data_IF_822870156705
#
_entry.id   IF_822870156705
#
_cell.length_a   1.000
_cell.length_b   1.000
_cell.length_c   1.000
_cell.angle_alpha   90.00
_cell.angle_beta   90.00
_cell.angle_gamma   90.00
#
_symmetry.space_group_name_H-M   'P 1'
#
loop_
_entity.id
_entity.type
_entity.pdbx_description
1 polymer ?
#
# COMPACT_ATOMS: atom_id res chain seq x y z
N UNK A 1 11.42 10.18 -23.28
CA UNK A 1 10.65 9.78 -22.59
C UNK A 1 9.93 8.49 -22.36
N UNK A 2 9.73 7.55 -21.97
CA UNK A 2 8.84 6.25 -22.32
C UNK A 2 6.97 6.98 -22.30
N UNK A 3 6.35 6.43 -22.90
CA UNK A 3 4.76 6.86 -22.98
C UNK A 3 4.51 5.40 -22.04
N UNK A 4 3.72 5.85 -20.77
CA UNK A 4 3.23 5.20 -19.87
C UNK A 4 1.74 4.69 -20.69
N UNK A 5 1.20 3.64 -20.38
CA UNK A 5 -0.18 3.64 -20.94
C UNK A 5 -1.40 4.06 -20.06
N UNK A 6 -2.27 4.48 -21.10
CA UNK A 6 -3.81 5.69 -20.18
C UNK A 6 -4.58 4.57 -19.14
N UNK A 7 -4.53 4.34 -17.99
CA UNK A 7 -5.42 3.72 -17.26
C UNK A 7 -6.53 4.12 -16.48
N UNK A 8 -7.57 3.24 -16.60
CA UNK A 8 -8.83 3.72 -15.91
C UNK A 8 -9.19 3.00 -14.67
N UNK A 9 -9.04 3.07 -13.45
CA UNK A 9 -9.81 2.56 -12.38
C UNK A 9 -11.12 2.77 -11.97
N UNK A 10 -12.27 2.46 -11.94
CA UNK A 10 -13.43 2.51 -11.30
C UNK A 10 -13.83 1.64 -9.76
N UNK A 11 -14.40 2.68 -8.71
CA UNK A 11 -15.35 1.84 -7.68
C UNK A 11 -15.95 0.88 -8.08
N UNK A 12 -16.81 1.14 -9.42
CA UNK A 12 -17.70 -0.13 -10.19
C UNK A 12 -16.81 -1.35 -10.52
N UNK A 13 -15.52 -1.34 -11.24
CA UNK A 13 -15.02 -2.56 -11.60
C UNK A 13 -13.91 -3.23 -10.10
N UNK A 14 -13.37 -2.39 -8.81
CA UNK A 14 -13.01 -2.27 -7.52
C UNK A 14 -13.50 -3.14 -6.73
N UNK A 15 -15.13 -2.72 -6.81
CA UNK A 15 -15.67 -3.15 -5.30
C UNK A 15 -17.07 -3.41 -5.53
N UNK A 16 -17.39 -3.13 -6.91
CA UNK A 16 -18.92 -3.74 -7.80
C UNK A 16 -19.73 -2.48 -7.50
N UNK A 17 -19.58 -1.43 -6.63
CA UNK A 17 -20.47 -0.50 -6.43
C UNK A 17 -20.59 0.53 -7.12
N UNK A 18 -21.70 0.91 -7.26
CA UNK A 18 -22.40 1.84 -8.65
C UNK A 18 -21.56 3.63 -8.01
N UNK A 19 -20.78 3.77 -9.42
CA UNK A 19 -19.95 5.51 -8.77
C UNK A 19 -20.91 6.47 -8.60
N UNK A 20 -22.05 6.59 -8.69
CA UNK A 20 -23.15 7.43 -8.61
C UNK A 20 -23.87 7.25 -7.36
N UNK A 21 -24.15 6.28 -6.43
CA UNK A 21 -23.83 6.08 -5.16
C UNK A 21 -22.93 6.73 -3.94
N UNK A 22 -21.77 7.05 -4.43
CA UNK A 22 -20.31 7.13 -4.20
C UNK A 22 -20.04 9.23 -3.31
N UNK A 23 -20.45 9.24 -2.33
CA UNK A 23 -20.77 10.67 -2.07
C UNK A 23 -18.91 11.21 -2.20
N UNK A 24 -17.96 11.35 -2.19
CA UNK A 24 -17.14 11.65 -2.37
C UNK A 24 -16.34 11.67 -4.17
N UNK A 25 -16.01 12.60 -4.46
CA UNK A 25 -15.90 12.40 -6.02
C UNK A 25 -14.92 11.56 -6.76
N UNK A 26 -13.73 11.96 -5.69
CA UNK A 26 -12.61 11.41 -5.99
C UNK A 26 -12.04 10.30 -5.70
N UNK A 27 -13.42 9.38 -5.17
CA UNK A 27 -13.15 7.75 -5.05
C UNK A 27 -13.74 6.93 -6.29
N UNK A 28 -14.48 7.77 -7.02
CA UNK A 28 -15.71 7.19 -7.91
C UNK A 28 -14.46 6.21 -8.75
N UNK A 29 -13.33 7.23 -9.62
CA UNK A 29 -13.00 7.09 -10.55
C UNK A 29 -11.54 7.40 -10.62
N UNK A 30 -10.26 7.18 -11.40
CA UNK A 30 -8.81 7.16 -11.32
C UNK A 30 -9.06 7.09 -13.00
N UNK A 31 -7.93 8.45 -13.72
CA UNK A 31 -7.84 7.67 -14.86
C UNK A 31 -6.21 8.66 -15.25
N UNK A 32 -5.31 7.89 -15.75
CA UNK A 32 -4.11 8.70 -15.78
C UNK A 32 -3.65 7.95 -16.59
N UNK A 33 -2.46 8.46 -16.36
CA UNK A 33 -0.76 7.27 -16.85
C UNK A 33 -0.13 7.31 -15.73
N UNK A 34 -0.08 7.02 -14.49
CA UNK A 34 0.68 6.42 -13.73
C UNK A 34 0.82 4.59 -13.98
N UNK A 35 1.51 4.03 -13.42
CA UNK A 35 1.63 2.45 -13.98
C UNK A 35 1.07 1.80 -12.61
N UNK A 36 -0.59 1.91 -12.56
CA UNK A 36 -1.10 1.41 -11.65
C UNK A 36 -1.85 -0.06 -12.00
N UNK A 37 -1.89 -0.74 -11.39
CA UNK A 37 -2.40 -2.19 -11.64
C UNK A 37 -4.13 -2.29 -10.42
N UNK A 38 -4.85 -2.88 -10.97
CA UNK A 38 -6.19 -3.02 -10.47
C UNK A 38 -5.85 -3.85 -9.45
N UNK A 39 -7.03 -3.59 -8.33
CA UNK A 39 -6.73 -5.24 -6.91
C UNK A 39 -7.04 -6.48 -7.43
N UNK A 40 -7.97 -6.98 -8.58
CA UNK A 40 -8.10 -8.12 -9.35
C UNK A 40 -6.83 -8.86 -9.77
N UNK A 41 -5.49 -7.96 -10.63
CA UNK A 41 -4.86 -7.73 -10.68
C UNK A 41 -3.49 -8.60 -10.12
N UNK A 42 -3.52 -7.30 -9.00
CA UNK A 42 -2.43 -7.44 -8.24
C UNK A 42 -2.92 -8.51 -6.81
N UNK A 43 -3.92 -9.35 -6.72
CA UNK A 43 -4.55 -10.32 -6.25
C UNK A 43 -4.55 -11.64 -7.29
N UNK A 44 -3.46 -11.84 -8.53
CA UNK A 44 -3.75 -12.72 -9.52
C UNK A 44 -2.40 -13.44 -9.17
N UNK A 45 -2.35 -14.66 -8.46
CA UNK A 45 -1.35 -15.31 -7.92
C UNK A 45 -0.57 -15.76 -9.65
N UNK A 46 0.79 -15.28 -9.03
CA UNK A 46 2.14 -15.06 -10.52
C UNK A 46 1.99 -16.94 -10.69
N UNK A 47 1.78 -17.94 -10.27
CA UNK A 47 1.61 -19.10 -10.81
C UNK A 47 0.30 -19.24 -11.88
N UNK A 48 -0.47 -18.86 -11.91
CA UNK A 48 -1.59 -18.79 -12.56
C UNK A 48 -1.59 -17.98 -13.80
N UNK A 49 -0.55 -16.57 -13.64
CA UNK A 49 -0.08 -16.23 -15.49
C UNK A 49 1.27 -16.84 -15.73
N UNK A 50 1.94 -17.80 -15.40
CA UNK A 50 2.92 -18.47 -15.58
C UNK A 50 4.32 -17.58 -15.93
N UNK A 51 5.15 -17.60 -15.61
CA UNK A 51 6.10 -16.45 -16.48
C UNK A 51 6.47 -15.95 -17.29
N UNK A 52 5.70 -15.94 -18.67
CA UNK A 52 5.12 -15.33 -20.13
C UNK A 52 4.19 -14.23 -19.18
N UNK A 53 3.38 -14.84 -18.92
CA UNK A 53 2.02 -13.64 -18.70
C UNK A 53 2.49 -12.81 -17.18
N UNK A 54 3.78 -12.94 -16.38
CA UNK A 54 4.13 -12.14 -15.59
C UNK A 54 4.59 -10.92 -15.88
N UNK A 55 5.83 -11.44 -16.88
CA UNK A 55 6.57 -10.27 -17.77
C UNK A 55 5.14 -9.92 -18.93
N UNK A 56 4.53 -10.19 -19.14
CA UNK A 56 3.46 -9.53 -20.26
C UNK A 56 2.71 -8.63 -19.46
N UNK A 57 2.35 -8.46 -18.27
CA UNK A 57 1.66 -7.91 -17.53
C UNK A 57 2.74 -6.81 -16.90
N UNK A 58 3.53 -6.55 -16.77
CA UNK A 58 5.12 -5.55 -16.10
C UNK A 58 4.88 -5.18 -17.04
N UNK A 59 5.43 -5.70 -18.27
CA UNK A 59 5.98 -4.60 -19.45
C UNK A 59 4.34 -3.91 -20.00
N UNK A 60 3.32 -4.22 -19.83
CA UNK A 60 2.09 -3.98 -20.26
C UNK A 60 2.16 -2.39 -18.56
N UNK A 61 2.08 -1.98 -18.18
CA UNK A 61 2.11 -1.88 -16.96
C UNK A 61 3.45 -0.91 -16.88
N UNK A 62 3.72 -1.23 -17.23
CA UNK A 62 5.46 -0.01 -16.78
C UNK A 62 5.57 0.08 -18.37
N UNK A 63 5.02 0.11 -19.55
CA UNK A 63 5.39 0.43 -20.79
C UNK A 63 6.59 0.13 -22.04
N UNK A 64 6.98 -1.25 -21.01
CA UNK A 64 8.71 -1.32 -21.33
C UNK A 64 8.41 -2.52 -22.57
N UNK A 65 9.26 -3.64 -23.12
CA UNK A 65 9.21 -4.58 -24.19
C UNK A 65 10.61 -5.54 -23.73
N UNK A 66 10.44 -5.47 -22.51
CA UNK A 66 11.27 -6.78 -21.58
C UNK A 66 11.21 -8.13 -22.02
N UNK A 67 12.36 -8.92 -22.44
CA UNK A 67 11.98 -10.31 -23.03
C UNK A 67 13.01 -10.86 -22.09
N UNK A 68 12.39 -12.34 -21.62
CA UNK A 68 13.15 -13.40 -20.77
C UNK A 68 14.67 -13.79 -21.19
N UNK A 69 15.07 -12.93 -22.38
CA UNK A 69 16.68 -12.84 -22.79
C UNK A 69 17.38 -11.70 -21.79
N UNK A 70 16.05 -11.08 -21.24
CA UNK A 70 17.06 -10.01 -20.03
C UNK A 70 17.97 -10.94 -19.24
N UNK A 71 19.34 -10.69 -18.70
CA UNK A 71 19.73 -11.25 -17.26
C UNK A 71 18.94 -11.55 -16.61
N UNK A 72 18.83 -12.56 -15.71
CA UNK A 72 18.22 -12.65 -14.39
C UNK A 72 17.20 -12.37 -14.45
N UNK A 73 16.06 -12.09 -15.88
CA UNK A 73 15.02 -11.82 -15.48
C UNK A 73 14.09 -12.97 -15.45
N UNK A 74 14.33 -14.17 -16.15
CA UNK A 74 13.65 -15.45 -15.90
C UNK A 74 13.44 -15.59 -14.69
N UNK A 75 14.98 -15.93 -14.00
CA UNK A 75 15.25 -16.46 -12.69
C UNK A 75 14.34 -15.54 -11.62
N UNK A 76 13.97 -14.53 -11.62
CA UNK A 76 13.58 -13.60 -10.82
C UNK A 76 12.15 -13.56 -10.63
N UNK A 77 11.54 -13.96 -12.58
CA UNK A 77 9.99 -13.79 -11.94
C UNK A 77 9.64 -16.05 -11.90
N UNK A 78 10.97 -16.68 -11.77
CA UNK A 78 10.59 -17.50 -11.29
C UNK A 78 10.68 -17.94 -9.99
N UNK A 79 10.97 -16.99 -9.26
CA UNK A 79 11.37 -17.06 -7.80
C UNK A 79 10.21 -16.40 -7.81
N UNK A 80 9.42 -15.50 -8.02
CA UNK A 80 7.69 -14.96 -7.54
C UNK A 80 6.67 -15.98 -7.66
N UNK A 81 7.06 -17.26 -8.62
CA UNK A 81 5.72 -18.11 -8.77
C UNK A 81 6.31 -19.13 -7.51
N UNK A 82 7.28 -19.89 -7.62
CA UNK A 82 8.13 -20.64 -6.57
C UNK A 82 7.71 -20.20 -4.95
N UNK A 83 7.90 -18.86 -4.49
CA UNK A 83 6.93 -18.34 -3.26
C UNK A 83 5.87 -17.80 -3.14
N UNK A 84 4.91 -18.61 -4.59
CA UNK A 84 3.90 -17.93 -4.12
C UNK A 84 3.02 -16.86 -3.78
N UNK A 85 3.87 -15.62 -4.57
CA UNK A 85 3.84 -14.58 -4.80
C UNK A 85 2.45 -14.46 -5.59
N UNK A 86 1.70 -12.93 -5.66
CA UNK A 86 0.96 -12.49 -6.31
C UNK A 86 1.49 -11.56 -6.93
N UNK A 87 0.55 -11.26 -7.95
CA UNK A 87 1.47 -10.54 -9.18
C UNK A 87 1.18 -9.05 -8.33
N UNK A 88 0.70 -8.46 -7.69
CA UNK A 88 1.01 -7.20 -6.73
C UNK A 88 2.10 -7.29 -5.95
N UNK A 89 2.50 -7.87 -5.81
CA UNK A 89 4.07 -8.84 -4.54
C UNK A 89 4.89 -8.63 -5.52
N UNK A 90 4.62 -9.40 -6.86
CA UNK A 90 5.77 -9.06 -7.96
C UNK A 90 6.03 -8.01 -8.60
N UNK A 91 4.70 -7.02 -9.00
CA UNK A 91 4.81 -5.70 -9.27
C UNK A 91 6.03 -5.00 -8.27
N UNK A 92 5.32 -5.01 -6.90
CA UNK A 92 6.25 -3.92 -5.91
C UNK A 92 7.65 -4.15 -5.71
N UNK A 93 7.74 -5.63 -5.50
CA UNK A 93 9.23 -5.92 -5.87
C UNK A 93 10.28 -5.53 -7.10
N UNK A 94 9.82 -5.78 -8.30
CA UNK A 94 9.95 -5.75 -9.00
C UNK A 94 10.24 -4.40 -9.66
N UNK A 95 9.38 -3.20 -9.74
CA UNK A 95 9.35 -1.98 -10.07
C UNK A 95 10.43 -1.23 -9.84
N UNK A 96 11.06 -1.08 -8.70
CA UNK A 96 12.15 -0.05 -8.49
C UNK A 96 13.35 -0.60 -9.24
N UNK A 97 13.45 -1.84 -9.94
CA UNK A 97 14.83 -2.05 -10.38
C UNK A 97 14.47 -2.38 -11.92
N UNK A 98 13.21 -1.83 -12.66
CA UNK A 98 12.49 -2.67 -13.80
C UNK A 98 13.27 -2.18 -14.77
N UNK A 99 13.41 -0.72 -14.33
CA UNK A 99 13.77 0.04 -15.55
C UNK A 99 15.67 0.55 -14.76
N UNK A 100 16.23 -0.41 -14.23
CA UNK A 100 17.93 -0.44 -14.10
C UNK A 100 18.80 -0.81 -15.59
N UNK A 101 19.27 0.43 -16.21
CA UNK A 101 20.25 0.28 -17.20
C UNK A 101 20.63 -0.96 -17.68
N UNK A 102 20.64 -0.84 -18.62
CA UNK A 102 20.92 -2.81 -19.55
C UNK A 102 22.27 -3.34 -18.98
N UNK A 103 23.18 -2.91 -18.66
CA UNK A 103 24.64 -3.47 -17.81
C UNK A 103 24.29 -3.51 -16.15
N UNK A 104 23.30 -3.39 -15.68
CA UNK A 104 23.46 -3.98 -14.30
C UNK A 104 22.19 -4.84 -13.86
N UNK A 105 22.55 -6.21 -13.56
CA UNK A 105 21.75 -7.64 -13.67
C UNK A 105 20.66 -6.71 -12.46
N UNK A 106 19.13 -7.12 -13.14
CA UNK A 106 17.74 -6.62 -12.07
C UNK A 106 18.62 -7.35 -10.75
N UNK A 107 18.86 -8.75 -10.51
CA UNK A 107 18.66 -9.35 -8.98
C UNK A 107 19.82 -9.01 -8.86
N UNK A 108 21.08 -8.35 -8.62
CA UNK A 108 22.00 -7.50 -7.91
C UNK A 108 21.48 -6.37 -7.34
N UNK A 109 20.99 -5.26 -8.61
CA UNK A 109 20.16 -4.51 -8.00
C UNK A 109 19.08 -4.48 -6.45
N UNK A 110 18.51 -5.85 -6.76
CA UNK A 110 17.91 -5.99 -5.77
C UNK A 110 18.07 -6.67 -4.17
N UNK A 111 19.01 -7.60 -4.42
CA UNK A 111 19.81 -8.19 -3.44
C UNK A 111 20.41 -6.55 -2.85
N UNK A 112 21.39 -5.56 -3.55
CA UNK A 112 21.76 -4.63 -3.01
C UNK A 112 21.17 -3.79 -2.25
N UNK A 113 19.82 -3.65 -2.61
CA UNK A 113 18.64 -2.83 -1.69
C UNK A 113 18.46 -3.74 -0.98
N UNK A 114 18.04 -4.93 -0.63
CA UNK A 114 17.57 -5.89 0.63
C UNK A 114 18.64 -6.02 1.58
N UNK A 115 19.94 -5.74 1.25
CA UNK A 115 21.18 -5.56 1.94
C UNK A 115 21.07 -4.31 2.95
N UNK A 116 21.45 -3.32 2.18
CA UNK A 116 21.22 -1.98 2.42
C UNK A 116 19.98 -2.00 3.42
N UNK A 117 18.94 -2.57 3.38
CA UNK A 117 17.48 -1.92 3.96
C UNK A 117 17.61 -3.03 5.04
N UNK A 118 18.13 -4.16 5.25
CA UNK A 118 18.80 -5.00 6.14
C UNK A 118 19.49 -3.87 7.53
N UNK A 119 20.97 -3.26 6.89
CA UNK A 119 21.66 -2.60 7.38
C UNK A 119 21.22 -1.35 8.08
N UNK A 120 20.35 -0.94 7.32
CA UNK A 120 19.66 0.10 7.96
C UNK A 120 18.60 -0.35 9.02
N UNK A 121 17.63 -1.33 8.83
CA UNK A 121 17.01 -1.65 10.06
C UNK A 121 18.02 -1.79 11.36
N UNK A 122 19.17 -2.89 11.01
CA UNK A 122 19.96 -3.47 12.01
C UNK A 122 20.59 -2.36 12.86
N UNK A 123 21.28 -0.99 12.14
CA UNK A 123 21.62 0.04 12.52
C UNK A 123 20.12 0.81 13.51
N UNK A 124 19.01 0.94 12.91
CA UNK A 124 18.37 1.50 13.66
C UNK A 124 18.22 1.37 15.52
N UNK A 125 18.55 -0.54 15.29
CA UNK A 125 18.16 -0.79 16.66
C UNK A 125 19.33 -1.83 17.52
N UNK A 126 19.37 -0.58 18.67
CA UNK A 126 19.90 -1.14 19.95
C UNK A 126 19.63 -1.87 21.30
N UNK A 127 19.92 -3.07 21.20
CA UNK A 127 18.92 -3.93 22.34
C UNK A 127 17.19 -4.10 21.90
N UNK A 128 16.73 -3.03 22.43
CA UNK A 128 15.03 -3.28 22.64
C UNK A 128 14.73 -1.86 21.85
N UNK A 129 15.57 -1.09 21.69
CA UNK A 129 15.22 0.72 21.36
C UNK A 129 15.88 0.89 19.66
N UNK A 130 14.68 1.70 19.52
CA UNK A 130 14.74 2.03 17.86
C UNK A 130 15.99 3.47 18.71
N UNK A 131 17.14 3.33 18.38
CA UNK A 131 18.06 4.67 17.92
C UNK A 131 17.85 5.79 16.94
N UNK A 132 17.65 5.26 16.00
CA UNK A 132 17.32 5.85 14.65
C UNK A 132 15.78 5.66 13.87
N UNK A 133 15.19 6.32 14.54
CA UNK A 133 13.50 6.24 14.08
C UNK A 133 13.82 6.69 12.84
N UNK A 134 14.53 7.42 12.13
CA UNK A 134 14.91 8.16 10.43
C UNK A 134 15.25 6.95 9.48
N UNK A 135 14.45 5.71 9.47
CA UNK A 135 14.41 4.66 7.94
C UNK A 135 13.82 5.68 7.28
N UNK A 136 14.42 6.17 5.95
CA UNK A 136 13.53 5.99 4.80
C UNK A 136 12.90 4.95 4.73
N UNK A 137 11.30 5.26 4.23
CA UNK A 137 10.62 4.82 3.21
C UNK A 137 11.52 5.15 1.71
N UNK A 138 11.75 4.10 1.31
CA UNK A 138 12.39 4.34 -0.18
C UNK A 138 11.20 4.54 -1.36
N UNK A 139 10.53 5.10 -1.19
CA UNK A 139 9.78 6.60 -1.63
C UNK A 139 9.67 7.20 -0.33
N UNK A 140 9.19 9.00 -1.14
CA UNK A 140 8.23 9.62 -0.19
C UNK A 140 6.61 8.82 0.07
N UNK A 141 6.58 9.08 1.46
CA UNK A 141 5.38 8.40 1.61
C UNK A 141 4.51 9.29 2.20
N UNK A 142 3.19 9.48 1.97
CA UNK A 142 2.03 10.26 2.45
C UNK A 142 1.09 9.73 3.75
N UNK A 143 1.32 10.12 4.85
CA UNK A 143 0.90 9.40 5.77
C UNK A 143 -1.07 9.78 5.85
N UNK A 144 -1.85 8.53 6.35
CA UNK A 144 -2.90 9.00 6.13
C UNK A 144 -3.37 9.35 7.80
N UNK A 145 -4.21 10.56 8.12
CA UNK A 145 -4.70 10.72 9.46
C UNK A 145 -6.40 10.46 9.28
N UNK A 146 -7.05 10.16 10.41
CA UNK A 146 -8.47 10.08 10.63
C UNK A 146 -8.67 10.15 11.99
N UNK A 147 -10.56 10.72 12.17
CA UNK A 147 -10.82 10.75 13.03
C UNK A 147 -11.15 9.16 13.39
N UNK A 148 -11.48 8.63 14.58
CA UNK A 148 -11.82 7.63 15.50
C UNK A 148 -13.62 7.70 14.86
N UNK A 149 -14.08 6.49 14.84
CA UNK A 149 -15.49 6.70 14.19
C UNK A 149 -15.90 5.70 15.39
N UNK A 150 -17.17 5.43 15.66
CA UNK A 150 -17.45 4.50 16.76
C UNK A 150 -17.84 3.20 16.63
N UNK A 151 -17.32 2.50 17.44
CA UNK A 151 -17.13 0.54 17.50
C UNK A 151 -18.43 0.23 16.71
N UNK A 152 -19.64 0.71 16.88
CA UNK A 152 -20.88 0.33 16.02
C UNK A 152 -20.95 0.47 14.77
N UNK A 153 -20.41 1.81 14.13
CA UNK A 153 -20.01 2.39 12.99
C UNK A 153 -19.01 1.80 12.31
N UNK A 154 -18.34 0.96 12.78
CA UNK A 154 -17.19 0.50 12.22
C UNK A 154 -16.80 -0.82 11.65
N UNK A 155 -16.67 -1.69 10.95
CA UNK A 155 -16.64 -2.91 9.99
C UNK A 155 -14.94 -3.44 9.73
N UNK A 156 -14.42 -4.68 10.87
CA UNK A 156 -13.85 -5.04 10.59
C UNK A 156 -13.10 -5.83 9.83
N UNK A 157 -12.22 -5.80 8.50
CA UNK A 157 -11.88 -6.40 7.22
C UNK A 157 -10.36 -6.67 7.11
N UNK A 158 -10.75 -7.92 6.70
CA UNK A 158 -9.24 -9.03 6.44
C UNK A 158 -8.67 -8.11 5.24
N UNK A 159 -7.47 -7.66 4.76
CA UNK A 159 -6.18 -7.46 4.25
C UNK A 159 -5.45 -8.08 3.15
N UNK A 160 -5.54 -8.47 2.06
CA UNK A 160 -4.14 -8.90 1.49
C UNK A 160 -2.73 -8.44 2.16
N UNK A 161 -2.77 -6.75 2.09
CA UNK A 161 -2.16 -5.64 2.67
C UNK A 161 -1.45 -6.36 4.21
N UNK A 162 -1.93 -6.79 4.80
CA UNK A 162 -1.24 -6.82 6.13
C UNK A 162 -1.08 -8.86 6.26
N UNK A 163 -1.21 -9.22 5.51
CA UNK A 163 -1.41 -10.56 4.62
C UNK A 163 -2.50 -11.37 5.49
N UNK A 164 -3.50 -10.94 5.98
CA UNK A 164 -4.49 -11.61 7.03
C UNK A 164 -4.12 -12.27 8.07
N UNK A 165 -2.98 -11.33 8.63
CA UNK A 165 -3.10 -11.30 9.79
C UNK A 165 -3.77 -10.69 10.86
N UNK A 166 -4.02 -9.52 10.72
CA UNK A 166 -5.36 -9.43 11.63
C UNK A 166 -6.50 -8.42 10.57
N UNK A 167 -7.67 -8.13 11.21
CA UNK A 167 -8.44 -7.12 10.43
C UNK A 167 -8.14 -5.88 11.08
N UNK A 168 -8.19 -4.97 9.76
CA UNK A 168 -8.29 -3.28 10.09
C UNK A 168 -9.92 -3.02 10.31
N UNK A 169 -9.95 -2.15 11.26
CA UNK A 169 -11.24 -1.64 11.72
C UNK A 169 -11.72 -0.41 10.77
N UNK A 170 -12.41 -0.54 10.14
CA UNK A 170 -12.12 0.65 8.97
C UNK A 170 -13.81 1.11 8.65
N UNK A 171 -14.42 2.40 8.70
CA UNK A 171 -15.50 3.15 8.67
C UNK A 171 -16.61 2.26 7.69
N UNK A 172 -17.91 2.04 8.13
CA UNK A 172 -19.30 1.14 7.90
C UNK A 172 -19.23 2.29 6.11
N UNK A 173 -19.02 1.39 4.74
CA UNK A 173 -19.41 2.51 3.66
C UNK A 173 -18.27 3.26 2.94
N UNK A 174 -16.94 2.83 4.07
CA UNK A 174 -15.59 3.20 3.28
C UNK A 174 -14.97 1.87 2.88
N UNK A 175 -13.90 1.96 2.32
CA UNK A 175 -13.21 0.62 1.77
C UNK A 175 -11.70 1.48 1.23
N UNK A 176 -11.10 0.27 1.13
CA UNK A 176 -9.34 0.76 0.48
C UNK A 176 -9.16 1.01 -0.59
N UNK A 177 -9.93 0.54 -1.75
CA UNK A 177 -9.87 0.82 -2.40
C UNK A 177 -10.09 2.28 -3.03
N UNK A 178 -11.29 2.81 -2.38
CA UNK A 178 -12.15 4.13 -2.37
C UNK A 178 -11.04 5.10 -1.92
N UNK A 179 -9.99 4.80 -0.84
CA UNK A 179 -9.32 5.42 -0.31
C UNK A 179 -7.94 5.68 -1.35
N UNK A 180 -7.56 4.31 -2.30
CA UNK A 180 -6.85 4.15 -3.24
C UNK A 180 -6.77 5.18 -4.29
N UNK A 181 -8.07 5.15 -4.96
CA UNK A 181 -8.56 5.97 -6.21
C UNK A 181 -8.21 6.99 -5.69
N UNK A 182 -8.80 7.64 -4.44
CA UNK A 182 -8.68 9.33 -4.05
C UNK A 182 -7.32 9.41 -4.02
N UNK A 183 -6.19 8.79 -3.16
CA UNK A 183 -5.20 8.85 -3.10
C UNK A 183 -4.32 9.07 -4.66
N UNK A 184 -4.51 8.03 -5.97
CA UNK A 184 -3.96 8.68 -6.71
C UNK A 184 -5.01 9.70 -7.84
N UNK A 185 -5.88 10.13 -7.65
CA UNK A 185 -6.40 11.52 -7.42
C UNK A 185 -6.07 12.85 -7.10
N UNK A 186 -5.22 12.17 -5.83
CA UNK A 186 -4.03 13.30 -5.59
C UNK A 186 -3.01 13.27 -6.04
N UNK A 187 -2.23 12.12 -6.42
CA UNK A 187 -1.25 12.46 -7.00
C UNK A 187 -0.29 11.10 -6.54
N UNK A 188 -0.85 10.45 -5.40
CA UNK A 188 0.27 9.90 -4.48
C UNK A 188 0.45 8.03 -4.94
N UNK A 189 1.45 8.14 -5.49
CA UNK A 189 1.91 6.70 -5.56
C UNK A 189 2.01 5.76 -4.20
N UNK A 190 2.48 6.12 -3.25
CA UNK A 190 2.48 5.63 -2.16
C UNK A 190 2.06 6.56 -1.04
N UNK A 191 1.30 5.68 0.11
CA UNK A 191 0.69 5.77 1.35
C UNK A 191 0.52 5.00 2.80
N UNK A 192 0.82 5.68 3.87
CA UNK A 192 1.15 4.73 4.66
C UNK A 192 -0.32 5.22 5.51
N UNK A 193 -0.70 4.59 6.31
CA UNK A 193 -2.27 3.93 7.14
C UNK A 193 -2.18 3.37 8.23
N UNK A 194 -2.21 3.64 9.22
CA UNK A 194 -1.28 3.14 10.67
C UNK A 194 -2.35 1.73 11.14
N UNK A 195 -3.61 2.03 10.71
CA UNK A 195 -4.66 1.09 11.13
C UNK A 195 -4.36 -0.26 10.12
N UNK A 196 -3.29 -0.15 8.74
CA UNK A 196 -3.38 -1.80 8.78
C UNK A 196 -1.66 -1.77 8.55
N UNK A 197 -0.69 -1.21 9.46
CA UNK A 197 0.42 -1.47 9.61
C UNK A 197 0.58 -1.82 11.17
N UNK A 198 -0.38 -1.30 12.14
CA UNK A 198 0.03 -1.78 13.22
C UNK A 198 -1.25 -2.80 13.78
N UNK A 199 -0.76 -4.13 14.05
CA UNK A 199 -1.20 -5.63 14.74
C UNK A 199 -2.46 -4.66 16.06
N UNK A 200 -3.30 -5.30 15.21
CA UNK A 200 -5.01 -4.88 16.15
C UNK A 200 -5.25 -6.47 17.07
N UNK A 201 -6.47 -6.19 18.25
CA UNK A 201 -6.91 -6.98 18.20
C UNK A 201 -8.08 -8.18 16.87
N UNK A 202 -8.17 -8.68 17.98
CA UNK A 202 -8.66 -10.17 17.19
C UNK A 202 -8.34 -10.67 15.45
N UNK A 203 -6.76 -10.63 15.50
CA UNK A 203 -5.88 -11.50 14.56
C UNK A 203 -5.54 -12.82 15.58
N UNK A 204 -4.92 -13.55 14.84
CA UNK A 204 -3.98 -14.72 14.88
C UNK A 204 -2.52 -13.58 15.65
N UNK A 205 -2.13 -14.22 16.88
CA UNK A 205 -0.94 -13.66 17.48
C UNK A 205 -1.15 -12.12 18.17
N UNK A 206 -2.03 -12.15 18.44
CA UNK A 206 -2.65 -11.15 19.41
C UNK A 206 -1.75 -10.80 20.87
N UNK A 207 -1.47 -11.90 21.02
CA UNK A 207 -0.12 -11.51 22.11
C UNK A 207 1.37 -10.96 21.85
N UNK A 208 1.53 -10.79 20.39
CA UNK A 208 2.41 -10.57 20.16
C UNK A 208 1.98 -8.69 19.93
N UNK A 209 1.12 -8.07 20.11
CA UNK A 209 0.84 -6.88 19.64
C UNK A 209 1.33 -5.98 20.86
N UNK A 210 0.96 -6.26 22.12
CA UNK A 210 1.99 -5.29 23.46
C UNK A 210 3.15 -4.94 23.03
N UNK A 211 4.33 -6.07 22.43
CA UNK A 211 6.05 -6.07 22.23
C UNK A 211 5.82 -5.65 20.82
N UNK A 212 5.13 -5.47 19.91
CA UNK A 212 5.13 -4.80 18.51
C UNK A 212 4.92 -3.71 18.83
N UNK A 213 3.64 -3.36 19.73
CA UNK A 213 3.39 -1.98 19.71
C UNK A 213 4.62 -0.96 20.79
N UNK A 214 5.09 -1.52 21.65
CA UNK A 214 6.08 -1.06 22.11
C UNK A 214 7.32 -0.20 21.22
N UNK A 215 7.55 -0.68 20.25
CA UNK A 215 8.50 -0.93 19.29
C UNK A 215 7.81 0.36 18.30
N UNK A 216 6.72 -0.20 17.54
CA UNK A 216 5.86 0.94 16.57
C UNK A 216 5.81 2.13 17.03
N UNK A 217 4.89 2.44 18.03
CA UNK A 217 3.80 3.25 18.50
C UNK A 217 4.95 4.69 18.82
N UNK A 218 6.16 4.64 19.21
CA UNK A 218 7.13 5.49 19.30
C UNK A 218 7.59 5.85 17.92
N UNK A 219 7.87 5.15 16.90
CA UNK A 219 8.06 5.19 15.86
C UNK A 219 7.35 5.94 14.57
N UNK A 220 6.34 5.44 14.85
CA UNK A 220 5.26 5.76 13.63
C UNK A 220 5.28 7.61 13.83
N UNK A 221 5.62 8.10 14.72
CA UNK A 221 5.25 9.54 14.74
C UNK A 221 6.26 10.42 13.88
N UNK A 222 7.59 9.60 13.41
CA UNK A 222 8.28 9.91 12.83
C UNK A 222 7.88 10.04 11.40
N UNK A 223 7.26 9.38 10.71
CA UNK A 223 6.13 9.48 9.70
C UNK A 223 6.03 10.30 9.26
N UNK A 224 5.15 10.55 10.30
CA UNK A 224 3.82 11.93 10.41
C UNK A 224 4.52 14.05 10.87
N UNK A 225 6.05 13.45 10.82
CA UNK A 225 6.94 14.59 11.39
C UNK A 225 7.26 15.47 10.50
N UNK A 226 7.34 14.49 9.54
CA UNK A 226 8.44 15.20 7.96
C UNK A 226 7.20 15.47 6.34
N UNK A 227 6.77 14.36 6.43
CA UNK A 227 5.37 14.20 5.13
C UNK A 227 4.76 15.26 5.26
N UNK A 228 4.20 15.67 4.09
CA UNK A 228 2.42 16.16 4.24
C UNK A 228 1.58 15.13 4.11
N UNK A 229 0.38 15.60 5.15
CA UNK A 229 -0.60 14.20 6.09
C UNK A 229 -1.99 14.74 5.08
N UNK A 230 -2.46 13.59 4.61
CA UNK A 230 -3.64 13.47 4.45
C UNK A 230 -5.35 13.36 5.39
N UNK A 231 -5.92 14.19 5.31
CA UNK A 231 -6.78 14.35 6.93
C UNK A 231 -8.10 14.02 6.38
N UNK A 232 -8.58 12.83 6.96
CA UNK A 232 -9.91 12.42 6.50
C UNK A 232 -10.58 13.23 8.24
N UNK A 233 -11.84 14.29 8.38
CA UNK A 233 -12.37 14.65 9.70
C UNK A 233 -13.52 14.04 10.11
N UNK A 234 -14.27 13.37 9.28
CA UNK A 234 -15.22 12.28 9.66
C UNK A 234 -15.02 10.64 9.58
N UNK A 235 -13.90 10.25 9.74
CA UNK A 235 -13.37 9.19 9.41
C UNK A 235 -12.94 8.65 8.46
N UNK A 236 -11.82 7.51 7.97
CA UNK A 236 -11.32 7.40 6.88
C UNK A 236 -12.06 7.03 5.68
N UNK A 237 -11.65 7.67 4.78
CA UNK A 237 -12.51 7.44 3.61
C UNK A 237 -14.42 8.11 3.56
N UNK A 238 -14.40 8.91 4.55
CA UNK A 238 -15.55 9.32 4.97
C UNK A 238 -16.07 10.89 4.21
N UNK A 239 -16.86 11.18 3.58
CA UNK A 239 -17.47 12.88 3.21
C UNK A 239 -17.03 13.72 4.69
N UNK A 240 -16.45 14.79 4.79
CA UNK A 240 -17.01 15.83 5.44
C UNK A 240 -18.62 15.83 5.53
N UNK A 241 -18.63 15.88 7.27
CA UNK A 241 -20.07 15.79 7.69
C UNK A 241 -19.74 16.33 8.99
N UNK A 242 -20.87 17.16 9.60
CA UNK A 242 -20.57 17.91 10.68
C UNK A 242 -22.28 17.91 11.22
N UNK A 243 -22.27 16.85 12.65
CA UNK A 243 -24.22 17.07 12.73
C UNK A 243 -24.03 17.57 14.43
N UNK A 244 -25.16 18.10 14.75
CA UNK A 244 -25.68 18.65 15.73
C UNK A 244 -24.89 17.73 16.82
N UNK A 245 -23.67 18.84 17.93
CA UNK A 245 -23.23 18.28 18.94
C UNK A 245 -21.89 17.80 18.96
N UNK A 246 -21.57 17.62 17.25
CA UNK A 246 -20.53 16.90 16.85
C UNK A 246 -18.70 18.21 17.45
N UNK A 247 -19.01 19.23 17.20
CA UNK A 247 -18.03 20.21 17.92
C UNK A 247 -18.24 19.84 19.33
N UNK A 248 -18.77 19.59 19.93
CA UNK A 248 -18.91 19.40 21.51
C UNK A 248 -18.50 17.91 21.86
N UNK A 249 -18.07 17.14 20.94
CA UNK A 249 -17.88 15.54 21.54
C UNK A 249 -16.33 15.55 21.70
N UNK A 250 -15.73 15.20 22.50
CA UNK A 250 -14.42 14.74 23.22
C UNK A 250 -13.37 13.68 21.94
N UNK A 251 -14.50 13.69 20.77
CA UNK A 251 -13.61 12.44 19.69
C UNK A 251 -13.75 13.63 18.71
N UNK A 252 -14.35 14.38 18.82
CA UNK A 252 -14.09 15.75 17.63
C UNK A 252 -12.83 15.88 17.15
N UNK A 253 -12.32 16.21 15.86
CA UNK A 253 -11.13 16.88 15.35
C UNK A 253 -11.00 18.06 15.10
N UNK A 254 -12.43 18.88 14.86
CA UNK A 254 -12.32 19.99 14.71
C UNK A 254 -12.07 21.68 16.04
#
# INVERSE_FOLDING_TARGET
GITLPKVTLSAFTETGQAESSIEVPKQRSYTGRSPVISSSLADTPCATLGIEGVLDQLNATLGTSHTLDTPSLSSLLNDCIENNDDFGTAYACLRPVWNTHHNSNMQNELHRHEEKDKEQREKALVGNQIVDPYLPPRPELWPISHTWVDEKDRVDVWTPINRKEWPAPIPKGSSLEYIWIEMLNLGLEYTWLDVLCLRLKGGPQEDLCVEEMKLDVPTIGAVYNWATVVIYLSGLGQPLSLKDGDLDSDRCWF
#
